data_IF_602984606641
#
_entry.id   IF_602984606641
#
_cell.length_a   1.000
_cell.length_b   1.000
_cell.length_c   1.000
_cell.angle_alpha   90.00
_cell.angle_beta   90.00
_cell.angle_gamma   90.00
#
_symmetry.space_group_name_H-M   'P 1'
#
loop_
_entity.id
_entity.type
_entity.pdbx_description
1 polymer ?
#
# COMPACT_ATOMS: atom_id res chain seq x y z
N UNK A 1 -6.28 3.71 -4.26
CA UNK A 1 -7.61 4.58 -4.14
C UNK A 1 -7.84 5.38 -4.89
N UNK A 2 -8.61 5.14 -6.28
CA UNK A 2 -8.57 5.35 -7.25
C UNK A 2 -10.04 5.79 -8.27
N UNK A 3 -11.22 5.95 -7.07
CA UNK A 3 -12.12 6.45 -7.89
C UNK A 3 -12.28 7.78 -7.57
N UNK A 4 -11.74 8.37 -6.67
CA UNK A 4 -12.11 9.63 -6.30
C UNK A 4 -11.05 10.52 -6.69
N UNK A 5 -11.45 11.61 -7.29
CA UNK A 5 -10.30 13.20 -7.61
C UNK A 5 -9.40 13.29 -6.43
N UNK A 6 -9.75 13.75 -5.34
CA UNK A 6 -8.54 13.75 -4.26
C UNK A 6 -7.64 13.38 -4.27
N UNK A 7 -6.02 13.32 -4.31
CA UNK A 7 -5.21 12.45 -4.27
C UNK A 7 -5.05 11.93 -2.55
N UNK A 8 -4.92 10.97 -2.52
CA UNK A 8 -4.80 10.39 -1.32
C UNK A 8 -3.36 10.21 -1.05
N UNK A 9 -3.22 10.36 0.31
CA UNK A 9 -2.03 10.55 1.26
C UNK A 9 -2.47 8.92 2.04
N UNK A 10 -1.48 7.93 2.37
CA UNK A 10 -1.75 6.96 3.17
C UNK A 10 -0.34 7.39 3.87
N UNK A 11 -0.47 7.10 5.65
CA UNK A 11 0.48 7.09 6.53
C UNK A 11 0.71 5.48 7.35
N UNK A 12 1.43 4.84 7.41
CA UNK A 12 1.79 3.63 7.91
C UNK A 12 2.14 4.08 9.65
N UNK A 13 1.62 3.74 10.43
CA UNK A 13 1.60 4.51 11.97
C UNK A 13 1.58 2.68 12.58
N UNK A 14 2.88 1.84 13.04
CA UNK A 14 3.33 1.01 13.67
C UNK A 14 2.89 -0.20 12.47
N UNK A 15 1.81 -0.65 11.92
CA UNK A 15 1.70 -1.72 11.22
C UNK A 15 0.62 -2.17 10.18
N UNK A 16 1.04 -2.17 9.04
CA UNK A 16 0.40 -2.34 8.18
C UNK A 16 0.35 -3.85 7.60
N UNK A 17 -0.68 -4.53 7.40
CA UNK A 17 -0.09 -5.72 7.26
C UNK A 17 -1.47 -6.51 6.15
N UNK A 18 -1.27 -7.71 5.18
CA UNK A 18 -1.59 -8.18 4.16
C UNK A 18 -2.59 -7.34 3.75
N UNK A 19 -4.24 -7.49 3.89
CA UNK A 19 -4.82 -6.00 2.94
C UNK A 19 -4.48 -4.64 3.72
N UNK A 20 -4.25 -4.23 4.54
CA UNK A 20 -4.05 -2.90 5.35
C UNK A 20 -2.45 -2.40 4.57
N UNK A 21 -1.73 -3.41 4.15
CA UNK A 21 -0.65 -2.94 3.14
C UNK A 21 -0.77 -2.30 1.50
N UNK A 22 -1.58 -3.61 1.68
CA UNK A 22 -2.58 -2.91 0.49
C UNK A 22 -2.74 -1.82 -0.27
N UNK A 23 -3.98 -1.40 1.23
CA UNK A 23 -4.00 0.17 1.21
C UNK A 23 -3.45 1.20 1.05
N UNK A 24 -2.35 0.60 1.85
CA UNK A 24 -0.97 1.45 1.95
C UNK A 24 -0.51 2.24 0.71
N UNK A 25 0.14 0.99 -0.21
CA UNK A 25 0.41 0.92 -1.07
C UNK A 25 -0.52 1.44 -2.24
N UNK A 26 -1.34 1.60 -2.20
CA UNK A 26 -2.74 2.40 -3.04
C UNK A 26 -2.59 3.51 -3.12
N UNK A 27 -2.28 4.47 -1.92
CA UNK A 27 -1.87 5.91 -2.02
C UNK A 27 -1.45 5.99 -3.48
N UNK A 28 -1.62 7.40 -3.39
CA UNK A 28 -1.18 8.68 -4.63
C UNK A 28 0.62 8.42 -4.65
N UNK A 29 1.41 8.26 -5.57
CA UNK A 29 2.32 8.17 -5.50
C UNK A 29 3.29 9.06 -4.76
N UNK A 30 4.23 9.09 -4.54
CA UNK A 30 5.10 10.16 -3.90
C UNK A 30 4.40 10.94 -2.59
N UNK A 31 3.19 10.08 -1.82
CA UNK A 31 2.38 10.24 -1.07
C UNK A 31 2.11 9.29 0.15
N UNK A 32 3.13 7.91 0.04
CA UNK A 32 3.18 6.55 0.80
C UNK A 32 3.89 6.71 1.87
N UNK A 33 3.42 6.93 3.39
CA UNK A 33 4.44 6.98 4.17
C UNK A 33 4.17 5.87 5.30
N UNK A 34 5.01 6.16 6.16
CA UNK A 34 5.65 5.18 7.28
C UNK A 34 6.41 5.87 8.17
N UNK A 35 6.26 5.75 9.35
CA UNK A 35 7.55 6.03 10.59
C UNK A 35 8.27 4.96 10.60
N UNK A 36 9.46 5.31 11.10
CA UNK A 36 10.73 4.19 11.03
C UNK A 36 11.16 2.93 12.12
N UNK A 37 9.89 2.69 12.82
CA UNK A 37 9.52 1.26 13.38
C UNK A 37 8.36 0.61 13.00
N UNK A 38 7.92 1.18 11.83
CA UNK A 38 6.59 0.73 11.23
C UNK A 38 7.10 -0.45 10.32
N UNK A 39 5.82 -1.39 10.60
CA UNK A 39 6.04 -3.02 9.66
C UNK A 39 5.29 -3.22 8.73
N UNK A 40 5.33 -3.37 7.76
CA UNK A 40 4.79 -3.87 6.33
C UNK A 40 4.96 -4.88 6.31
N UNK A 41 3.39 -5.67 5.98
CA UNK A 41 3.51 -7.30 5.65
C UNK A 41 3.12 -7.75 4.34
N UNK A 42 3.44 -7.89 3.42
CA UNK A 42 2.41 -8.23 2.01
C UNK A 42 2.62 -10.00 1.66
N UNK A 43 1.60 -10.58 1.24
CA UNK A 43 1.26 -12.10 1.13
C UNK A 43 -0.43 -12.24 -0.02
N UNK A 44 -0.09 -13.32 -0.23
CA UNK A 44 -1.46 -13.81 -0.64
C UNK A 44 -2.38 -13.75 -0.09
N UNK A 45 -3.66 -13.62 -0.45
CA UNK A 45 -4.74 -14.06 0.01
C UNK A 45 -4.64 -14.96 0.74
N UNK A 46 -5.84 -15.08 1.89
CA UNK A 46 -6.09 -16.27 2.37
C UNK A 46 -7.77 -16.92 2.13
N UNK A 47 -7.43 -17.77 2.68
CA UNK A 47 -9.02 -18.85 1.92
C UNK A 47 -9.06 -20.18 2.65
N UNK A 48 -10.23 -20.81 3.24
CA UNK A 48 -10.44 -22.27 3.09
C UNK A 48 -11.77 -22.11 2.66
N UNK A 49 -12.22 -23.51 2.22
CA UNK A 49 -13.51 -23.68 2.17
C UNK A 49 -13.80 -25.69 2.51
N UNK A 50 -15.14 -25.82 2.99
CA UNK A 50 -14.90 -27.47 3.09
C UNK A 50 -16.70 -27.50 2.15
N UNK A 51 -16.86 -28.89 1.50
CA UNK A 51 -18.06 -28.33 1.51
C UNK A 51 -18.69 -30.27 -0.06
N UNK A 52 -19.38 -29.94 -0.90
CA UNK A 52 -18.99 -30.47 -2.63
C UNK A 52 -18.24 -30.21 -2.97
N UNK A 53 -17.38 -30.64 -4.02
CA UNK A 53 -16.43 -31.20 -4.72
C UNK A 53 -16.75 -29.51 -5.84
N UNK A 54 -18.06 -29.35 -6.46
CA UNK A 54 -18.38 -28.13 -7.03
C UNK A 54 -18.14 -27.47 -6.13
N UNK A 55 -18.22 -27.39 -4.52
CA UNK A 55 -18.21 -25.48 -4.08
C UNK A 55 -16.45 -25.94 -3.94
N UNK A 56 -16.14 -26.34 -3.31
CA UNK A 56 -14.72 -26.47 -3.22
C UNK A 56 -13.91 -26.49 -5.06
N UNK A 57 -14.03 -26.49 -5.87
CA UNK A 57 -13.56 -26.00 -7.10
C UNK A 57 -13.93 -24.72 -7.54
N UNK A 58 -15.05 -24.21 -7.01
CA UNK A 58 -15.76 -22.51 -7.61
C UNK A 58 -14.74 -21.43 -6.29
N UNK A 59 -15.08 -22.09 -5.21
CA UNK A 59 -13.87 -21.03 -4.44
C UNK A 59 -12.80 -21.23 -4.80
N UNK A 60 -11.92 -22.24 -4.70
CA UNK A 60 -10.03 -22.74 -5.48
C UNK A 60 -10.31 -21.30 -6.71
N UNK A 61 -10.94 -21.42 -7.56
CA UNK A 61 -10.67 -20.80 -8.76
C UNK A 61 -11.02 -19.33 -8.08
N UNK A 62 -12.26 -19.08 -7.58
CA UNK A 62 -12.49 -17.36 -7.19
C UNK A 62 -11.61 -17.00 -6.21
N UNK A 63 -10.51 -17.56 -5.66
CA UNK A 63 -9.35 -17.11 -5.05
C UNK A 63 -8.34 -17.24 -5.55
N UNK A 64 -8.16 -18.04 -6.80
CA UNK A 64 -7.00 -17.58 -7.64
C UNK A 64 -7.26 -16.17 -8.59
N UNK A 65 -8.48 -16.08 -8.97
CA UNK A 65 -8.70 -14.58 -9.65
C UNK A 65 -8.79 -13.51 -8.54
N UNK A 66 -8.70 -13.73 -7.36
CA UNK A 66 -8.54 -12.18 -6.40
C UNK A 66 -7.08 -12.46 -5.97
N UNK A 67 -6.20 -13.26 -5.89
CA UNK A 67 -4.88 -12.91 -6.23
C UNK A 67 -4.27 -12.85 -7.59
N UNK A 68 -4.57 -13.37 -8.55
CA UNK A 68 -4.31 -12.41 -9.80
C UNK A 68 -4.48 -10.73 -9.62
N UNK A 69 -5.69 -10.78 -9.50
CA UNK A 69 -5.79 -9.20 -9.19
C UNK A 69 -5.55 -8.25 -8.20
N UNK A 70 -5.40 -9.18 -6.81
CA UNK A 70 -4.24 -7.88 -5.72
C UNK A 70 -3.11 -7.67 -6.46
N UNK A 71 -2.54 -8.93 -7.22
CA UNK A 71 -1.04 -8.90 -7.74
C UNK A 71 -1.06 -7.92 -8.79
N UNK A 72 -1.95 -7.45 -9.54
CA UNK A 72 -2.15 -6.88 -10.84
C UNK A 72 -2.28 -5.15 -9.70
N UNK A 73 -2.60 -5.20 -9.26
CA UNK A 73 -3.02 -3.85 -8.13
C UNK A 73 -1.45 -3.39 -7.32
N UNK A 74 -1.20 -4.36 -7.20
CA UNK A 74 0.40 -4.36 -6.13
C UNK A 74 1.46 -3.63 -7.11
N UNK A 75 1.71 -4.43 -8.36
CA UNK A 75 2.34 -4.53 -9.81
C UNK A 75 2.17 -2.72 -9.81
N UNK A 76 1.12 -2.54 -10.27
CA UNK A 76 0.33 -1.03 -10.57
C UNK A 76 1.02 0.05 -9.74
N UNK A 77 0.73 -0.14 -8.71
CA UNK A 77 0.84 1.23 -7.50
C UNK A 77 2.83 1.04 -7.11
N UNK A 78 3.18 -0.26 -6.73
CA UNK A 78 4.93 -0.45 -7.04
C UNK A 78 5.48 0.26 -8.06
N UNK A 79 5.18 0.18 -9.51
CA UNK A 79 5.59 0.56 -10.23
C UNK A 79 5.92 2.04 -10.49
N UNK A 80 4.65 2.46 -9.93
CA UNK A 80 4.52 3.95 -9.63
C UNK A 80 5.29 4.75 -9.25
N UNK A 81 5.04 4.18 -7.88
CA UNK A 81 6.33 4.43 -6.97
C UNK A 81 7.65 5.50 -7.89
N UNK A 82 8.22 4.28 -8.19
CA UNK A 82 9.40 3.93 -9.43
C UNK A 82 9.56 4.99 -10.47
N UNK A 83 8.31 5.33 -11.31
CA UNK A 83 7.93 6.29 -12.44
C UNK A 83 8.25 5.42 -13.59
N UNK A 84 8.33 4.20 -13.28
CA UNK A 84 8.97 2.49 -14.76
C UNK A 84 8.64 1.64 -14.73
N UNK A 85 8.03 0.84 -14.71
CA UNK A 85 8.17 -0.97 -14.57
C UNK A 85 9.50 -1.21 -13.90
N UNK A 86 9.21 -1.68 -12.43
CA UNK A 86 10.47 -2.01 -11.97
C UNK A 86 10.35 -3.41 -11.70
N UNK A 87 8.99 -4.08 -11.47
CA UNK A 87 8.33 -5.60 -11.56
C UNK A 87 7.70 -5.47 -12.24
N UNK A 88 7.70 -6.70 -13.16
CA UNK A 88 7.18 -8.04 -13.95
C UNK A 88 5.87 -8.16 -12.47
N UNK A 89 4.79 -8.92 -13.06
CA UNK A 89 4.06 -9.71 -12.81
C UNK A 89 4.52 -11.20 -11.70
N UNK A 90 5.31 -11.81 -12.55
CA UNK A 90 6.06 -12.97 -11.50
C UNK A 90 6.22 -12.52 -10.37
N UNK A 91 7.87 -11.48 -10.92
CA UNK A 91 8.33 -10.84 -9.67
C UNK A 91 7.57 -10.57 -8.14
N UNK A 92 6.39 -9.44 -8.65
CA UNK A 92 5.38 -9.28 -7.91
C UNK A 92 4.60 -10.89 -7.10
N UNK A 93 4.10 -12.11 -7.98
CA UNK A 93 3.50 -13.22 -7.64
C UNK A 93 4.79 -13.89 -6.46
N UNK A 94 6.05 -13.78 -6.47
CA UNK A 94 6.53 -14.41 -5.69
C UNK A 94 6.99 -13.69 -4.68
N UNK A 95 7.07 -11.84 -5.04
CA UNK A 95 7.30 -11.18 -3.43
C UNK A 95 6.14 -11.34 -2.43
N UNK A 96 4.97 -11.98 -3.04
CA UNK A 96 3.71 -12.12 -1.94
C UNK A 96 3.16 -13.67 -2.12
N UNK A 97 4.15 -14.99 -2.22
CA UNK A 97 3.86 -16.05 -2.24
C UNK A 97 3.49 -16.44 -0.97
N UNK A 98 4.18 -16.14 0.14
CA UNK A 98 4.90 -15.87 1.42
C UNK A 98 4.52 -14.53 1.89
N UNK A 99 4.20 -15.15 3.17
CA UNK A 99 4.63 -13.85 4.70
C UNK A 99 5.93 -13.24 4.18
N UNK A 100 5.82 -12.27 3.78
CA UNK A 100 6.98 -11.20 3.31
C UNK A 100 6.75 -9.82 4.43
N UNK A 101 7.73 -10.09 5.67
CA UNK A 101 7.65 -8.72 6.87
C UNK A 101 8.95 -7.64 5.88
N UNK A 102 8.62 -6.27 5.89
CA UNK A 102 9.23 -5.50 5.46
C UNK A 102 9.62 -4.49 6.03
N UNK A 103 10.63 -3.92 7.01
CA UNK A 103 10.62 -3.07 7.90
C UNK A 103 10.92 -1.89 7.06
N UNK A 104 10.11 -0.36 7.55
CA UNK A 104 10.02 1.04 6.43
C UNK A 104 10.72 0.86 5.85
N UNK A 105 12.10 0.80 5.72
CA UNK A 105 13.04 1.04 4.82
C UNK A 105 12.97 0.05 3.65
N UNK A 106 12.81 -1.25 3.74
CA UNK A 106 12.62 -2.59 2.76
C UNK A 106 11.41 -2.14 2.20
N UNK A 107 10.46 -1.16 2.65
CA UNK A 107 9.08 -1.11 2.30
C UNK A 107 8.86 0.28 1.49
N UNK A 108 9.79 0.47 1.43
CA UNK A 108 10.24 2.10 0.75
C UNK A 108 11.18 1.71 -0.76
N UNK A 109 12.04 0.74 -0.23
CA UNK A 109 12.97 0.09 -1.48
C UNK A 109 12.50 -0.68 -2.23
N UNK A 110 11.33 -1.51 -1.97
CA UNK A 110 10.21 -2.21 -2.99
C UNK A 110 9.06 -1.51 -3.20
N UNK A 111 8.82 0.14 -2.98
CA UNK A 111 8.15 1.16 -3.43
C UNK A 111 6.70 0.58 -2.90
N UNK A 112 6.79 0.27 -2.14
CA UNK A 112 5.26 -0.22 -0.97
C UNK A 112 4.80 1.21 -0.40
N UNK A 113 5.66 1.65 0.08
CA UNK A 113 5.92 3.39 0.74
C UNK A 113 6.86 4.30 -0.33
N UNK A 114 6.79 5.55 0.00
CA UNK A 114 7.80 6.63 -0.89
C UNK A 114 8.56 6.82 0.49
N UNK A 115 8.01 7.28 1.16
CA UNK A 115 9.18 7.99 2.26
C UNK A 115 8.92 7.55 3.79
N UNK A 116 9.68 7.90 4.52
CA UNK A 116 9.64 7.36 6.23
C UNK A 116 9.95 8.62 6.96
N UNK A 117 9.17 9.07 7.48
CA UNK A 117 8.70 10.53 8.75
C UNK A 117 9.47 10.21 9.62
N UNK A 118 10.49 10.98 9.76
CA UNK A 118 11.40 10.81 11.48
C UNK A 118 11.05 11.86 12.08
N UNK A 119 10.71 13.13 11.58
CA UNK A 119 10.59 14.83 11.69
C UNK A 119 9.51 15.53 11.60
N UNK A 120 8.83 16.41 11.61
CA UNK A 120 8.11 17.13 11.06
C UNK A 120 9.52 18.53 10.61
N UNK A 121 9.59 18.76 9.86
CA UNK A 121 10.22 20.29 9.80
C UNK A 121 9.70 21.58 9.96
N UNK A 122 10.08 22.34 10.94
CA UNK A 122 9.73 23.45 11.22
C UNK A 122 9.12 24.75 10.09
N UNK A 123 8.96 24.12 8.29
CA UNK A 123 8.52 25.25 7.34
C UNK A 123 7.33 24.75 7.16
N UNK A 124 6.77 23.37 7.32
CA UNK A 124 5.27 22.89 7.10
C UNK A 124 4.17 23.21 8.14
N UNK A 125 4.57 23.92 9.40
CA UNK A 125 4.06 24.68 10.65
C UNK A 125 3.56 25.93 10.57
N UNK A 126 4.43 27.01 9.57
CA UNK A 126 4.74 28.34 9.37
C UNK A 126 3.34 28.68 8.51
N UNK A 127 3.46 27.39 7.05
CA UNK A 127 2.12 27.93 6.13
C UNK A 127 0.98 27.57 6.23
N UNK A 128 0.74 26.56 7.40
CA UNK A 128 -0.89 26.51 8.46
C UNK A 128 -1.24 27.42 8.73
N UNK A 129 -0.10 28.13 9.38
CA UNK A 129 -1.04 29.16 10.61
C UNK A 129 -1.31 30.17 9.45
N UNK A 130 -0.29 30.79 8.18
CA UNK A 130 -0.97 31.76 7.82
C UNK A 130 -1.71 32.11 6.49
N UNK A 131 -2.60 30.53 6.86
CA UNK A 131 -3.70 30.20 5.70
C UNK A 131 -4.70 30.20 6.91
N UNK A 132 -4.85 29.86 7.83
CA UNK A 132 -6.15 30.06 9.15
C UNK A 132 -6.07 31.34 9.34
N UNK A 133 -4.87 32.44 9.50
CA UNK A 133 -5.90 33.98 9.94
C UNK A 133 -6.08 34.48 8.82
N UNK A 134 -6.04 34.10 7.30
CA UNK A 134 -6.77 34.77 6.53
C UNK A 134 -8.17 33.94 6.38
N UNK A 135 -8.82 33.17 7.04
CA UNK A 135 -10.26 32.79 6.96
C UNK A 135 -10.66 33.46 8.20
N UNK A 136 -10.34 34.23 9.17
CA UNK A 136 -11.42 34.94 10.26
C UNK A 136 -11.21 36.00 10.53
N UNK A 137 -11.01 37.06 9.33
CA UNK A 137 -11.18 38.68 9.38
C UNK A 137 -12.77 38.83 8.56
N UNK A 138 -13.70 39.35 9.38
CA UNK A 138 -15.11 39.32 8.77
C UNK A 138 -15.05 39.86 7.93
#
# INVERSE_FOLDING_TARGET
MTYIKSPVSTVCLGAASSMAALLLTGGEAGKRYALPHSSVMIHQPLGGTQGQASDILIYANQIQRIRKQINEIMKRHINKSFGHDKYSLEEIHDLMERDNYLSAEEAKSMGVIDEILTRREEKDLKEKDSTEEHKTKP
#
